data_IF_137557510879
#
_entry.id   IF_137557510879
#
_cell.length_a   1.000
_cell.length_b   1.000
_cell.length_c   1.000
_cell.angle_alpha   90.00
_cell.angle_beta   90.00
_cell.angle_gamma   90.00
#
_symmetry.space_group_name_H-M   'P 1'
#
loop_
_entity.id
_entity.type
_entity.pdbx_description
1 polymer ?
#
# COMPACT_ATOMS: atom_id res chain seq x y z
N UNK A 1 13.31 -0.74 -20.96
CA UNK A 1 12.78 -1.18 -20.17
C UNK A 1 11.94 -0.76 -19.71
N UNK A 2 9.98 -0.50 -20.32
CA UNK A 2 9.79 -0.11 -19.16
C UNK A 2 8.98 -0.83 -18.41
N UNK A 3 9.03 -0.57 -17.73
CA UNK A 3 8.03 -1.49 -16.03
C UNK A 3 6.58 -0.96 -16.42
N UNK A 4 5.42 -1.75 -17.06
CA UNK A 4 4.27 -1.43 -17.37
C UNK A 4 3.62 -1.45 -16.14
N UNK A 5 3.85 -0.07 -15.01
CA UNK A 5 2.66 0.37 -13.80
C UNK A 5 1.46 0.11 -14.05
N UNK A 6 0.97 -1.05 -14.13
CA UNK A 6 -0.72 -1.65 -13.93
C UNK A 6 -1.86 -0.48 -12.96
N UNK A 7 -1.82 0.08 -13.58
CA UNK A 7 -2.33 1.23 -12.81
C UNK A 7 -4.01 0.79 -12.61
N UNK A 8 -4.08 -0.36 -11.84
CA UNK A 8 -5.36 -0.43 -11.29
C UNK A 8 -6.30 0.88 -10.53
N UNK A 9 -7.23 1.31 -11.03
CA UNK A 9 -7.72 2.87 -11.05
C UNK A 9 -9.12 2.41 -10.36
N UNK A 10 -9.14 1.30 -9.66
CA UNK A 10 -10.48 1.51 -8.84
C UNK A 10 -10.42 0.12 -8.01
N UNK A 11 -10.43 0.53 -6.38
CA UNK A 11 -10.83 -0.41 -5.30
C UNK A 11 -12.61 -0.29 -5.35
N UNK A 12 -12.50 -1.51 -5.61
CA UNK A 12 -14.26 -1.45 -5.42
C UNK A 12 -14.36 -2.38 -3.55
N UNK A 13 -13.64 -2.95 -3.30
CA UNK A 13 -14.10 -3.03 -2.24
C UNK A 13 -12.60 -3.21 -1.03
N UNK A 14 -12.97 -3.45 0.06
CA UNK A 14 -11.53 -3.03 1.62
C UNK A 14 -12.16 -4.43 2.63
N UNK A 15 -10.62 -5.26 2.36
CA UNK A 15 -11.41 -6.68 3.44
C UNK A 15 -11.66 -6.06 4.79
N UNK A 16 -12.53 -6.87 5.88
CA UNK A 16 -12.32 -6.31 6.97
C UNK A 16 -10.87 -6.63 7.78
N UNK A 17 -9.95 -7.33 7.33
CA UNK A 17 -8.68 -7.34 7.89
C UNK A 17 -8.36 -6.01 7.46
N UNK A 18 -8.33 -5.94 5.98
CA UNK A 18 -7.81 -4.32 6.13
C UNK A 18 -8.09 -3.36 7.08
N UNK A 19 -9.34 -2.82 7.44
CA UNK A 19 -9.94 -2.16 8.42
C UNK A 19 -9.54 -2.29 9.17
N UNK A 20 -9.13 -3.34 10.06
CA UNK A 20 -8.34 -3.82 11.36
C UNK A 20 -6.75 -2.90 11.00
N UNK A 21 -6.70 -3.62 10.26
CA UNK A 21 -5.28 -3.17 9.92
C UNK A 21 -5.08 -2.09 10.31
N UNK A 22 -5.95 -1.17 9.11
CA UNK A 22 -5.54 0.32 9.39
C UNK A 22 -6.06 0.97 10.96
N UNK A 23 -7.15 0.16 11.23
CA UNK A 23 -7.06 1.06 12.78
C UNK A 23 -6.17 0.97 13.83
N UNK A 24 -5.60 0.05 13.57
CA UNK A 24 -4.56 -0.41 14.48
C UNK A 24 -3.26 0.05 13.97
N UNK A 25 -2.80 0.43 12.79
CA UNK A 25 -1.66 0.93 12.58
C UNK A 25 -1.53 2.23 12.14
N UNK A 26 -2.53 2.78 11.78
CA UNK A 26 -2.92 4.22 11.20
C UNK A 26 -2.94 5.35 12.12
N UNK A 27 -3.20 5.64 13.29
CA UNK A 27 -3.42 6.50 13.73
C UNK A 27 -4.50 7.37 13.45
N UNK A 28 -5.22 6.82 12.61
CA UNK A 28 -6.71 7.78 12.16
C UNK A 28 -7.43 6.66 11.55
N UNK A 29 -8.36 6.75 13.07
CA UNK A 29 -9.32 5.81 12.70
C UNK A 29 -10.48 6.57 12.15
N UNK A 30 -11.34 5.97 11.33
CA UNK A 30 -12.46 6.33 10.73
C UNK A 30 -12.07 7.37 9.00
N UNK A 31 -11.14 7.27 8.86
CA UNK A 31 -10.00 7.53 7.29
C UNK A 31 -10.52 6.54 6.08
N UNK A 32 -11.26 7.22 4.79
CA UNK A 32 -11.89 6.68 3.87
C UNK A 32 -10.77 5.94 3.26
N UNK A 33 -10.30 4.63 3.22
CA UNK A 33 -9.47 3.77 2.80
C UNK A 33 -8.99 3.77 1.20
N UNK A 34 -10.69 4.20 0.44
CA UNK A 34 -10.41 3.91 -1.04
C UNK A 34 -9.70 5.54 -1.10
N UNK A 35 -10.15 6.66 -0.67
CA UNK A 35 -9.34 7.66 -0.32
C UNK A 35 -7.91 7.97 -0.47
N UNK A 36 -8.05 6.75 0.34
CA UNK A 36 -5.98 6.73 1.27
C UNK A 36 -5.60 5.78 0.44
N UNK A 37 -5.83 5.09 -0.57
CA UNK A 37 -4.93 4.51 -1.69
C UNK A 37 -4.80 5.14 -2.93
N UNK A 38 -5.61 6.00 -3.26
CA UNK A 38 -5.81 7.03 -4.17
C UNK A 38 -4.79 8.11 -4.27
N UNK A 39 -4.19 8.43 -2.70
CA UNK A 39 -3.37 9.31 -2.12
C UNK A 39 -2.13 8.87 -2.56
N UNK A 40 -1.70 7.55 -1.99
CA UNK A 40 -0.98 6.58 -2.13
C UNK A 40 0.02 6.46 -3.50
N UNK A 41 1.08 6.29 -3.16
CA UNK A 41 2.03 6.36 -4.10
C UNK A 41 2.33 4.97 -4.92
N UNK A 42 2.21 4.22 -6.17
CA UNK A 42 2.41 3.59 -7.05
C UNK A 42 3.95 2.73 -6.62
N UNK A 43 3.79 1.93 -5.71
CA UNK A 43 5.65 1.40 -5.67
C UNK A 43 5.73 -0.11 -6.02
N UNK A 44 6.90 -1.08 -6.14
CA UNK A 44 7.18 -2.34 -6.43
C UNK A 44 7.03 -2.28 -4.95
N UNK A 45 6.77 -3.76 -4.85
CA UNK A 45 6.84 -3.73 -2.92
C UNK A 45 7.03 -5.76 -3.52
N UNK A 46 8.50 -6.03 -2.91
CA UNK A 46 9.39 -7.44 -3.51
C UNK A 46 8.30 -7.97 -2.13
N UNK A 47 7.66 -8.16 -0.75
CA UNK A 47 7.07 -8.69 -0.02
C UNK A 47 6.17 -8.64 -0.44
N UNK A 48 5.29 -8.25 -1.50
CA UNK A 48 3.76 -8.70 -2.31
C UNK A 48 3.23 -9.74 -2.80
N UNK A 49 2.23 -9.86 -2.33
CA UNK A 49 1.77 -11.42 -3.22
C UNK A 49 1.81 -11.29 -4.56
N UNK A 50 1.72 -12.35 -5.15
CA UNK A 50 1.78 -12.78 -6.48
C UNK A 50 0.60 -11.87 -7.23
N UNK A 51 0.96 -10.69 -8.31
CA UNK A 51 -0.69 -10.37 -8.78
C UNK A 51 -0.82 -8.83 -7.95
N UNK A 52 -0.48 -8.72 -6.52
CA UNK A 52 -1.22 -7.34 -6.03
C UNK A 52 -0.18 -6.36 -6.20
N UNK A 53 -0.75 -5.11 -6.07
CA UNK A 53 -0.43 -3.88 -6.17
C UNK A 53 0.00 -3.33 -4.74
N UNK A 54 0.82 -2.84 -4.78
CA UNK A 54 1.36 -1.81 -3.62
C UNK A 54 1.21 -0.11 -3.73
N UNK A 55 1.07 -0.02 -2.73
CA UNK A 55 0.83 1.79 -2.60
C UNK A 55 1.41 2.28 -1.21
N UNK A 56 2.21 2.98 -1.85
CA UNK A 56 3.01 3.39 -0.27
C UNK A 56 2.09 5.19 0.31
N UNK A 57 2.07 4.99 1.38
CA UNK A 57 1.20 5.99 1.66
C UNK A 57 1.71 7.16 2.69
N UNK A 58 2.70 8.47 2.57
CA UNK A 58 3.16 8.76 3.12
C UNK A 58 3.12 9.38 4.56
N UNK A 59 1.68 9.91 4.59
CA UNK A 59 0.96 10.48 5.89
C UNK A 59 1.30 9.52 7.54
N UNK A 60 1.34 8.20 6.90
CA UNK A 60 1.37 7.27 7.24
C UNK A 60 2.04 5.98 7.76
N UNK A 61 3.20 6.47 6.60
CA UNK A 61 4.38 5.44 6.91
C UNK A 61 3.66 3.90 6.31
N UNK A 62 2.46 3.56 5.85
CA UNK A 62 1.90 2.26 5.55
C UNK A 62 2.40 2.08 3.65
N UNK A 63 2.56 1.17 3.98
CA UNK A 63 2.43 -0.41 2.55
C UNK A 63 0.84 -0.24 2.49
N UNK A 64 0.57 -0.22 1.29
CA UNK A 64 -1.29 -0.25 1.49
C UNK A 64 -1.38 -1.79 0.25
N UNK A 65 -2.09 -2.88 0.44
CA UNK A 65 -1.54 -3.99 -0.48
C UNK A 65 -2.96 -4.20 -1.13
N UNK A 66 -3.21 -4.15 -2.41
CA UNK A 66 -4.88 -4.63 -3.18
C UNK A 66 -4.44 -5.70 -4.04
N UNK A 67 -5.40 -6.58 -4.16
CA UNK A 67 -5.62 -7.43 -5.10
C UNK A 67 -6.90 -7.52 -5.85
N UNK A 68 -7.44 -7.73 -7.15
CA UNK A 68 -8.51 -7.99 -8.02
C UNK A 68 -9.39 -6.64 -7.66
N UNK A 69 -8.89 -5.70 -7.14
CA UNK A 69 -9.94 -4.13 -6.89
C UNK A 69 -10.40 -4.64 -5.56
N UNK A 70 -9.54 -5.27 -4.57
CA UNK A 70 -10.06 -5.22 -3.10
C UNK A 70 -8.77 -4.89 -2.39
N UNK A 71 -9.20 -3.96 -1.33
CA UNK A 71 -7.74 -3.61 -0.67
C UNK A 71 -7.86 -4.97 0.69
N UNK A 72 -6.40 -5.91 0.58
CA UNK A 72 -6.18 -6.42 1.42
C UNK A 72 -6.27 -6.60 2.56
N UNK A 73 -4.30 -5.76 2.94
CA UNK A 73 -4.06 -5.34 3.80
C UNK A 73 -3.08 -4.04 3.83
N UNK A 74 -2.79 -3.53 5.25
CA UNK A 74 -1.76 -2.40 5.03
C UNK A 74 -0.83 -2.83 6.41
N UNK A 75 0.94 -2.45 5.69
CA UNK A 75 1.77 -2.56 6.42
C UNK A 75 2.57 -1.66 6.53
N UNK A 76 2.98 -1.47 8.06
CA UNK A 76 4.36 -0.90 8.45
C UNK A 76 5.27 -0.94 7.99
N UNK A 77 5.75 0.10 7.45
CA UNK A 77 7.07 0.22 6.26
C UNK A 77 8.19 -0.05 7.44
N UNK A 78 8.05 0.94 8.64
CA UNK A 78 9.43 0.18 9.77
C UNK A 78 9.31 -0.82 10.64
N UNK A 79 8.45 -1.90 10.59
CA UNK A 79 8.26 -3.12 10.36
C UNK A 79 8.78 -4.02 9.35
N UNK A 80 9.20 -3.81 8.12
CA UNK A 80 10.03 -4.41 7.52
C UNK A 80 11.34 -4.09 7.83
N UNK A 81 11.96 -5.65 7.03
CA UNK A 81 13.86 -5.18 6.86
C UNK A 81 14.58 -3.96 6.46
N UNK A 82 15.14 -3.37 6.83
CA UNK A 82 15.67 -1.90 6.43
C UNK A 82 16.14 -1.92 4.58
N UNK A 83 16.85 -3.15 4.13
CA UNK A 83 16.82 -3.05 2.66
C UNK A 83 15.28 -2.94 2.12
N UNK A 84 14.24 -3.38 2.51
CA UNK A 84 12.87 -3.27 1.94
C UNK A 84 12.38 -2.07 1.86
N UNK A 85 12.82 -1.19 3.30
CA UNK A 85 12.12 0.14 3.16
C UNK A 85 13.09 0.79 2.45
N UNK A 86 14.51 0.51 2.54
CA UNK A 86 15.30 1.44 1.37
C UNK A 86 14.55 1.15 0.10
N UNK A 87 14.81 0.29 -0.60
CA UNK A 87 13.99 -0.30 -1.65
C UNK A 87 12.82 0.36 -2.13
N UNK A 88 11.68 0.39 -1.26
CA UNK A 88 10.59 1.51 -1.33
C UNK A 88 10.84 3.08 -1.17
N UNK A 89 11.88 3.45 -0.64
CA UNK A 89 12.31 5.46 -0.45
C UNK A 89 13.22 5.55 -1.95
N UNK A 90 13.71 4.66 -2.36
CA UNK A 90 14.51 4.53 -3.18
C UNK A 90 13.66 4.94 -5.04
N UNK A 91 12.02 4.27 -4.26
CA UNK A 91 11.61 4.43 -5.99
C UNK A 91 10.64 6.28 -5.53
N UNK A 92 10.17 6.26 -4.54
CA UNK A 92 10.32 7.77 -4.28
C UNK A 92 10.51 9.04 -4.58
N UNK A 93 12.54 8.92 -4.31
CA UNK A 93 13.07 10.00 -4.92
C UNK A 93 13.02 10.43 -6.36
N UNK A 94 12.94 10.74 -7.15
CA UNK A 94 13.04 11.46 -8.76
C UNK A 94 14.51 11.61 -8.80
#
# INVERSE_FOLDING_TARGET
>A
MMACTRRNSGLQWVSDHARDRWRDRAGRPGANLRAVWHEATPIDYPSAYQDAYARYHPATNLVLLARWSELVTCVDLDDRPLREQQHVLDQLED
#
